data_IF_030449474295
#
_entry.id   IF_030449474295
#
_cell.length_a   1.000
_cell.length_b   1.000
_cell.length_c   1.000
_cell.angle_alpha   90.00
_cell.angle_beta   90.00
_cell.angle_gamma   90.00
#
_symmetry.space_group_name_H-M   'P 1'
#
loop_
_entity.id
_entity.type
_entity.pdbx_description
1 polymer ?
#
# COMPACT_ATOMS: atom_id res chain seq x y z
N UNK A 1 23.08 -28.98 33.69
CA UNK A 1 23.50 -30.31 32.84
C UNK A 1 23.61 -29.53 31.71
N UNK A 2 25.40 -29.10 31.43
CA UNK A 2 26.32 -28.32 29.84
C UNK A 2 26.14 -29.37 28.91
N UNK A 3 26.03 -29.20 27.85
CA UNK A 3 25.80 -30.01 26.43
C UNK A 3 27.13 -28.76 25.78
N UNK A 4 28.21 -29.23 26.64
CA UNK A 4 29.43 -28.40 25.51
C UNK A 4 29.46 -28.51 24.24
N UNK A 5 29.42 -27.47 23.40
CA UNK A 5 30.15 -27.88 21.93
C UNK A 5 31.68 -28.00 21.94
N UNK A 6 31.30 -29.66 21.08
CA UNK A 6 32.81 -29.94 21.40
C UNK A 6 33.21 -29.53 19.45
N UNK A 7 33.79 -28.59 19.27
CA UNK A 7 34.31 -28.48 17.97
C UNK A 7 34.07 -28.57 16.87
N UNK A 8 33.30 -27.76 16.41
CA UNK A 8 33.13 -27.63 14.80
C UNK A 8 34.33 -28.35 13.84
N UNK A 9 34.79 -29.18 12.78
CA UNK A 9 35.99 -29.61 11.92
C UNK A 9 36.13 -28.12 11.19
N UNK A 10 37.38 -27.83 11.34
CA UNK A 10 37.46 -26.58 10.68
C UNK A 10 37.48 -26.51 8.82
N UNK A 11 37.16 -25.59 8.48
CA UNK A 11 36.78 -25.73 7.03
C UNK A 11 37.97 -25.62 6.23
N UNK A 12 37.58 -26.56 4.91
CA UNK A 12 38.75 -26.89 4.03
C UNK A 12 38.08 -26.26 3.34
N UNK A 13 39.22 -24.90 2.12
CA UNK A 13 38.63 -24.55 0.74
C UNK A 13 39.87 -24.15 0.17
N UNK A 14 40.45 -25.40 -0.70
CA UNK A 14 41.62 -24.92 -1.73
C UNK A 14 42.16 -25.75 -2.53
N UNK A 15 41.54 -27.00 -2.35
CA UNK A 15 42.50 -28.16 -3.67
C UNK A 15 44.03 -28.33 -3.18
N UNK A 16 44.33 -28.12 -1.93
CA UNK A 16 45.86 -28.41 -1.36
C UNK A 16 45.75 -30.06 -1.12
N UNK A 17 44.72 -30.27 0.19
CA UNK A 17 45.09 -31.66 0.82
C UNK A 17 44.24 -31.36 2.21
N UNK A 18 43.81 -31.89 2.81
CA UNK A 18 43.58 -32.30 4.37
C UNK A 18 42.02 -33.26 4.75
N UNK A 19 42.02 -34.34 4.17
CA UNK A 19 41.32 -35.56 4.83
C UNK A 19 38.94 -35.04 4.88
N UNK A 20 38.97 -35.86 3.45
CA UNK A 20 37.41 -35.98 3.27
C UNK A 20 36.78 -36.72 4.11
N UNK A 21 35.76 -36.12 4.76
CA UNK A 21 34.86 -36.93 5.85
C UNK A 21 34.57 -38.05 4.98
N UNK A 22 34.18 -39.22 5.63
CA UNK A 22 34.59 -40.73 4.98
C UNK A 22 32.42 -41.12 5.25
N UNK A 23 32.00 -40.03 5.06
CA UNK A 23 30.26 -39.87 4.39
C UNK A 23 30.10 -40.86 2.77
N UNK A 24 30.62 -42.00 2.40
CA UNK A 24 30.68 -41.86 1.14
C UNK A 24 29.35 -42.31 0.23
N UNK A 25 29.62 -41.40 -1.03
CA UNK A 25 29.15 -40.99 -1.66
C UNK A 25 28.00 -40.69 -1.65
N UNK A 26 27.73 -39.64 -0.22
CA UNK A 26 26.97 -38.88 0.72
C UNK A 26 27.19 -37.42 -0.06
N UNK A 27 27.98 -36.76 -0.58
CA UNK A 27 28.15 -35.75 -0.94
C UNK A 27 29.29 -34.41 0.42
N UNK A 28 29.52 -33.46 0.02
CA UNK A 28 29.90 -32.74 0.93
C UNK A 28 28.74 -31.53 1.72
N UNK A 29 28.81 -31.22 2.90
CA UNK A 29 27.21 -30.21 2.92
C UNK A 29 26.88 -29.06 2.79
N UNK A 30 28.69 -28.89 2.25
CA UNK A 30 28.64 -26.79 1.45
C UNK A 30 29.53 -27.33 0.61
N UNK A 31 29.14 -26.65 -0.63
CA UNK A 31 29.64 -26.29 -2.08
C UNK A 31 29.83 -25.75 -2.25
N UNK A 32 31.47 -25.02 -2.59
CA UNK A 32 31.87 -23.30 -3.12
C UNK A 32 32.52 -23.44 -4.48
N UNK A 33 31.99 -22.77 -5.67
CA UNK A 33 32.58 -22.67 -6.81
C UNK A 33 32.84 -21.45 -6.59
N UNK A 34 34.11 -20.58 -7.11
CA UNK A 34 34.28 -19.23 -7.00
C UNK A 34 35.69 -18.99 -7.61
N UNK A 35 35.84 -17.40 -8.48
CA UNK A 35 37.27 -17.21 -8.56
C UNK A 35 37.44 -17.71 -10.10
N UNK A 36 38.33 -18.20 -10.42
CA UNK A 36 38.63 -18.59 -12.01
C UNK A 36 38.53 -20.06 -12.62
N UNK A 37 37.76 -20.42 -11.73
CA UNK A 37 37.08 -22.10 -11.71
C UNK A 37 36.32 -21.82 -13.32
N UNK A 38 36.92 -23.34 -13.70
CA UNK A 38 36.78 -23.61 -15.63
C UNK A 38 34.85 -24.42 -15.40
N UNK A 39 34.33 -24.40 -16.24
CA UNK A 39 33.37 -25.71 -16.33
C UNK A 39 33.93 -26.88 -16.14
N UNK A 40 35.28 -27.30 -16.62
CA UNK A 40 35.58 -28.71 -16.36
C UNK A 40 36.01 -28.61 -14.58
N UNK A 41 36.44 -27.65 -14.25
CA UNK A 41 36.87 -27.82 -12.85
C UNK A 41 35.40 -28.23 -11.88
N UNK A 42 34.42 -27.68 -12.18
CA UNK A 42 32.86 -27.54 -11.51
C UNK A 42 32.18 -28.98 -11.53
N UNK A 43 32.79 -29.48 -12.93
CA UNK A 43 32.22 -30.71 -13.15
C UNK A 43 32.73 -31.80 -12.10
N UNK A 44 34.22 -31.46 -12.36
CA UNK A 44 34.96 -32.45 -11.26
C UNK A 44 34.57 -32.21 -9.63
N UNK A 45 34.07 -31.01 -9.47
CA UNK A 45 34.34 -30.77 -7.87
C UNK A 45 32.56 -31.47 -7.93
N UNK A 46 31.80 -31.16 -8.67
CA UNK A 46 30.45 -31.34 -8.44
C UNK A 46 30.75 -33.56 -8.29
N UNK A 47 31.07 -34.09 -9.46
CA UNK A 47 31.26 -35.85 -9.38
C UNK A 47 31.74 -36.54 -8.55
N UNK A 48 32.75 -35.44 -7.84
CA UNK A 48 33.20 -35.74 -6.14
C UNK A 48 32.33 -35.84 -5.13
N UNK A 49 31.88 -34.43 -5.34
CA UNK A 49 31.65 -33.97 -3.62
C UNK A 49 29.68 -33.67 -4.15
N UNK A 50 29.17 -33.55 -5.05
CA UNK A 50 27.84 -33.57 -4.85
C UNK A 50 27.16 -35.01 -3.91
N UNK A 51 26.04 -34.96 -3.40
CA UNK A 51 25.33 -36.01 -3.13
C UNK A 51 24.01 -35.55 -2.02
N UNK A 52 23.18 -36.39 -1.36
CA UNK A 52 22.29 -36.45 -0.59
C UNK A 52 22.39 -35.30 0.94
N UNK A 53 24.13 -34.91 1.67
CA UNK A 53 24.19 -34.64 2.28
C UNK A 53 24.46 -32.85 1.54
N UNK A 54 24.37 -32.97 0.60
CA UNK A 54 24.28 -31.22 -0.06
C UNK A 54 23.54 -30.49 0.36
N UNK A 55 23.58 -29.48 1.42
CA UNK A 55 22.24 -28.24 1.49
C UNK A 55 22.38 -27.13 1.28
N UNK A 56 24.08 -26.49 1.13
CA UNK A 56 24.41 -25.51 1.00
C UNK A 56 25.14 -25.64 -0.43
N UNK A 57 24.80 -24.58 -1.43
CA UNK A 57 25.64 -24.42 -2.54
C UNK A 57 25.64 -23.02 -2.97
N UNK A 58 26.95 -22.37 -3.00
CA UNK A 58 27.66 -21.22 -3.34
C UNK A 58 28.41 -21.04 -4.64
N UNK A 59 28.02 -20.24 -5.62
CA UNK A 59 28.75 -20.00 -6.62
C UNK A 59 28.96 -18.54 -6.99
N UNK A 60 29.89 -18.22 -6.54
CA UNK A 60 29.99 -16.69 -6.23
C UNK A 60 31.11 -16.01 -6.83
N UNK A 61 31.35 -15.22 -7.35
CA UNK A 61 32.75 -14.08 -7.93
C UNK A 61 33.51 -15.31 -9.07
N UNK A 62 32.94 -15.59 -9.71
CA UNK A 62 33.30 -16.69 -10.77
C UNK A 62 33.83 -15.98 -11.65
N UNK A 63 34.92 -15.93 -12.81
CA UNK A 63 35.44 -14.94 -14.07
C UNK A 63 35.09 -15.99 -15.29
N UNK A 64 35.28 -17.49 -14.93
CA UNK A 64 36.00 -18.11 -16.30
C UNK A 64 34.65 -19.21 -16.17
N UNK A 65 33.87 -19.24 -15.04
CA UNK A 65 32.50 -20.58 -15.19
C UNK A 65 31.43 -19.87 -15.82
N UNK A 66 31.03 -20.62 -17.14
CA UNK A 66 30.25 -20.43 -17.96
C UNK A 66 29.00 -20.92 -18.08
N UNK A 67 29.00 -22.26 -17.76
CA UNK A 67 27.43 -23.12 -17.55
C UNK A 67 27.99 -23.90 -15.91
N UNK A 68 26.53 -23.99 -15.15
CA UNK A 68 27.04 -25.35 -14.15
C UNK A 68 25.40 -26.02 -13.88
N UNK A 69 25.73 -27.26 -13.96
CA UNK A 69 24.92 -28.34 -13.71
C UNK A 69 24.94 -28.66 -12.34
N UNK A 70 23.72 -29.06 -11.45
CA UNK A 70 24.02 -30.01 -10.36
C UNK A 70 22.77 -30.15 -10.17
N UNK A 71 22.23 -31.06 -11.32
CA UNK A 71 20.80 -31.77 -11.34
C UNK A 71 21.00 -32.65 -10.42
N UNK A 72 21.64 -33.15 -9.46
CA UNK A 72 21.85 -34.05 -8.45
C UNK A 72 21.45 -34.10 -7.43
N UNK A 73 20.53 -32.66 -7.14
CA UNK A 73 20.65 -32.40 -6.23
C UNK A 73 18.42 -31.82 -6.02
N UNK A 74 18.45 -32.94 -5.23
CA UNK A 74 16.52 -32.72 -4.88
C UNK A 74 16.64 -31.85 -3.88
N UNK A 75 17.28 -31.64 -3.27
CA UNK A 75 16.86 -30.53 -1.66
C UNK A 75 17.78 -29.48 -1.17
N UNK A 76 17.82 -28.30 -0.66
CA UNK A 76 18.72 -27.27 -0.14
C UNK A 76 18.19 -26.46 0.93
N UNK A 77 18.68 -26.20 1.69
CA UNK A 77 19.20 -25.41 2.47
C UNK A 77 18.90 -23.95 2.37
N UNK A 78 20.23 -23.78 1.17
CA UNK A 78 20.88 -22.57 1.28
C UNK A 78 21.22 -22.80 -0.65
N UNK A 79 20.90 -21.68 -1.28
CA UNK A 79 21.18 -21.18 -2.61
C UNK A 79 21.81 -19.98 -2.80
N UNK A 80 23.31 -19.43 -3.04
CA UNK A 80 23.61 -18.37 -3.29
C UNK A 80 24.11 -18.69 -4.54
N UNK A 81 23.67 -17.25 -5.63
CA UNK A 81 24.62 -17.26 -7.12
C UNK A 81 24.78 -15.54 -6.85
N UNK A 82 26.11 -15.89 -6.59
CA UNK A 82 26.36 -14.34 -7.06
C UNK A 82 27.70 -13.87 -7.70
N UNK A 83 27.34 -12.32 -8.46
CA UNK A 83 28.36 -11.93 -8.91
C UNK A 83 29.21 -12.32 -10.09
N UNK A 84 28.86 -13.38 -10.73
CA UNK A 84 29.18 -13.91 -11.77
C UNK A 84 29.37 -13.41 -12.97
N UNK A 85 30.67 -13.46 -13.27
CA UNK A 85 30.88 -12.27 -14.49
C UNK A 85 30.26 -13.06 -16.08
N UNK A 86 30.93 -14.54 -16.42
CA UNK A 86 30.80 -15.14 -17.48
C UNK A 86 29.88 -16.34 -16.94
N UNK A 87 28.47 -16.30 -16.08
CA UNK A 87 27.58 -17.24 -15.78
C UNK A 87 26.71 -17.27 -16.93
N UNK A 88 26.56 -17.85 -18.17
CA UNK A 88 25.34 -17.72 -18.97
C UNK A 88 23.99 -18.53 -18.46
N UNK A 89 24.41 -19.99 -18.00
CA UNK A 89 23.09 -21.07 -17.56
C UNK A 89 23.81 -21.57 -16.02
N UNK A 90 22.51 -21.63 -15.01
CA UNK A 90 22.54 -22.50 -13.86
C UNK A 90 21.09 -23.12 -14.25
N UNK A 91 21.48 -25.20 -14.02
CA UNK A 91 20.69 -25.88 -14.01
C UNK A 91 20.35 -26.75 -12.66
N UNK A 92 19.80 -26.95 -11.89
CA UNK A 92 19.63 -27.75 -11.07
C UNK A 92 18.12 -28.45 -11.07
N UNK A 93 17.91 -28.56 -12.04
CA UNK A 93 16.89 -29.36 -12.80
C UNK A 93 15.64 -30.19 -12.02
N UNK A 94 16.37 -30.99 -11.27
CA UNK A 94 16.00 -31.95 -10.06
C UNK A 94 15.85 -31.15 -8.51
N UNK A 95 15.75 -30.04 -8.43
CA UNK A 95 15.40 -29.22 -7.59
C UNK A 95 13.83 -29.26 -7.23
N UNK A 96 13.54 -29.93 -5.89
CA UNK A 96 12.31 -29.98 -5.09
C UNK A 96 11.98 -28.87 -4.84
N UNK A 97 13.03 -28.43 -3.38
CA UNK A 97 12.80 -27.66 -2.03
C UNK A 97 13.90 -27.17 -2.09
N UNK A 98 14.04 -25.62 -1.56
CA UNK A 98 14.61 -25.06 -1.06
C UNK A 98 14.42 -24.34 0.37
N UNK A 99 14.68 -24.81 1.76
CA UNK A 99 13.97 -24.98 2.91
C UNK A 99 14.27 -23.37 3.59
N UNK A 100 15.57 -22.87 3.52
CA UNK A 100 15.89 -21.64 3.86
C UNK A 100 15.71 -20.34 3.08
N UNK A 101 16.87 -20.09 1.40
CA UNK A 101 16.91 -19.21 1.01
C UNK A 101 17.43 -19.74 -0.15
N UNK A 102 17.29 -18.87 -1.72
CA UNK A 102 18.08 -18.75 -3.03
C UNK A 102 17.99 -17.49 -2.90
N UNK A 103 19.55 -16.75 -3.17
CA UNK A 103 19.91 -15.65 -3.68
C UNK A 103 20.41 -15.51 -4.90
N UNK A 104 19.93 -15.09 -6.07
CA UNK A 104 20.77 -15.10 -6.94
C UNK A 104 20.56 -13.90 -7.46
N UNK A 105 22.10 -13.14 -7.48
CA UNK A 105 22.20 -11.45 -7.58
C UNK A 105 23.66 -11.41 -8.48
N UNK A 106 23.48 -10.09 -8.86
CA UNK A 106 24.33 -9.47 -10.05
C UNK A 106 25.06 -10.67 -11.01
N UNK A 107 24.58 -11.60 -11.67
CA UNK A 107 25.37 -12.61 -12.38
C UNK A 107 25.01 -11.70 -14.25
N UNK A 108 25.56 -11.03 -14.52
CA UNK A 108 25.38 -10.41 -15.66
C UNK A 108 25.17 -10.87 -16.99
N UNK A 109 25.94 -12.03 -17.08
CA UNK A 109 26.09 -12.69 -18.34
C UNK A 109 24.64 -14.01 -18.03
N UNK A 110 24.21 -14.28 -17.24
CA UNK A 110 22.94 -15.18 -17.04
C UNK A 110 21.58 -14.73 -17.78
N UNK A 111 21.18 -16.14 -19.06
CA UNK A 111 20.65 -16.20 -19.80
C UNK A 111 19.49 -17.20 -19.84
N UNK A 112 19.78 -17.76 -18.90
CA UNK A 112 19.04 -19.46 -18.57
C UNK A 112 19.38 -19.51 -16.88
N UNK A 113 17.88 -20.01 -16.41
CA UNK A 113 17.62 -21.15 -15.24
C UNK A 113 16.85 -21.82 -15.07
N UNK A 114 17.17 -23.08 -14.61
CA UNK A 114 16.63 -24.19 -14.46
C UNK A 114 15.73 -24.94 -13.49
N UNK A 115 14.92 -24.30 -12.56
CA UNK A 115 14.34 -25.15 -11.48
C UNK A 115 12.62 -25.27 -12.13
N UNK A 116 12.71 -26.80 -12.96
CA UNK A 116 11.12 -26.90 -13.14
C UNK A 116 10.53 -27.67 -11.92
N UNK A 117 11.56 -28.41 -11.80
CA UNK A 117 10.51 -29.51 -10.18
C UNK A 117 10.33 -28.81 -8.81
N UNK A 118 10.67 -27.47 -8.96
CA UNK A 118 11.46 -26.71 -7.66
C UNK A 118 9.05 -26.46 -6.96
N UNK A 119 9.04 -27.07 -5.83
CA UNK A 119 7.48 -26.80 -5.54
C UNK A 119 7.71 -25.91 -4.69
N UNK A 120 8.30 -26.16 -3.61
CA UNK A 120 8.73 -24.95 -2.69
C UNK A 120 9.71 -24.58 -2.12
N UNK A 121 9.76 -23.03 -1.86
CA UNK A 121 10.91 -22.31 -1.14
C UNK A 121 10.52 -21.62 0.13
N UNK A 122 11.67 -21.55 0.93
CA UNK A 122 11.43 -20.36 1.99
C UNK A 122 11.69 -19.06 1.55
N UNK A 123 12.81 -18.69 1.16
CA UNK A 123 12.86 -17.25 0.41
C UNK A 123 13.31 -17.62 -0.84
N UNK A 124 12.99 -16.68 -2.01
CA UNK A 124 13.43 -16.61 -3.71
C UNK A 124 13.76 -15.24 -3.95
N UNK A 125 14.97 -15.35 -3.67
CA UNK A 125 15.66 -13.62 -4.68
C UNK A 125 16.14 -13.45 -6.01
N UNK A 126 15.76 -13.05 -6.92
CA UNK A 126 16.57 -12.73 -8.21
C UNK A 126 16.55 -11.41 -8.40
N UNK A 127 18.03 -11.21 -8.63
CA UNK A 127 17.99 -9.36 -9.16
C UNK A 127 19.23 -9.64 -10.15
N UNK A 128 19.60 -8.25 -10.68
CA UNK A 128 21.22 -8.01 -11.56
C UNK A 128 21.47 -9.37 -12.54
N UNK A 129 20.15 -9.78 -12.78
CA UNK A 129 20.83 -10.48 -14.22
C UNK A 129 20.02 -9.98 -15.57
N UNK A 130 20.22 -8.95 -16.30
CA UNK A 130 19.64 -8.42 -17.44
C UNK A 130 19.21 -8.61 -18.39
N UNK A 131 20.13 -9.77 -18.80
CA UNK A 131 20.12 -10.82 -19.97
C UNK A 131 19.29 -11.64 -19.72
N UNK A 132 18.35 -12.08 -18.40
CA UNK A 132 17.70 -12.89 -18.10
C UNK A 132 16.24 -12.72 -19.37
N UNK A 133 15.75 -13.23 -20.65
CA UNK A 133 14.47 -13.49 -20.83
C UNK A 133 13.47 -13.62 -20.39
N UNK A 134 13.74 -14.72 -19.80
CA UNK A 134 12.56 -15.73 -19.17
C UNK A 134 12.48 -16.24 -18.20
N UNK A 135 11.64 -16.33 -16.78
CA UNK A 135 12.01 -17.24 -15.50
C UNK A 135 10.62 -18.08 -15.34
N UNK A 136 10.83 -19.16 -15.03
CA UNK A 136 9.69 -20.03 -15.13
C UNK A 136 10.11 -20.87 -14.04
N UNK A 137 8.81 -21.33 -13.28
CA UNK A 137 8.57 -22.05 -12.21
C UNK A 137 7.44 -22.78 -12.31
N UNK A 138 7.47 -23.54 -13.44
CA UNK A 138 5.93 -24.57 -13.54
C UNK A 138 5.64 -25.29 -12.56
N UNK A 139 6.46 -25.58 -11.39
CA UNK A 139 5.79 -26.29 -10.18
C UNK A 139 5.86 -25.76 -8.89
N UNK A 140 6.25 -24.65 -8.77
CA UNK A 140 6.43 -23.62 -7.73
C UNK A 140 5.04 -23.73 -6.87
N UNK A 141 4.55 -24.02 -5.98
CA UNK A 141 3.37 -24.44 -5.33
C UNK A 141 3.39 -23.02 -4.08
N UNK A 142 4.02 -22.94 -3.70
CA UNK A 142 4.73 -22.26 -2.12
C UNK A 142 5.83 -21.41 -2.20
N UNK A 143 5.89 -20.11 -1.76
CA UNK A 143 6.72 -19.32 -1.23
C UNK A 143 6.44 -19.02 0.29
N UNK A 144 7.54 -19.20 1.05
CA UNK A 144 7.12 -19.35 2.80
C UNK A 144 7.43 -17.87 3.63
N UNK A 145 8.29 -17.11 2.82
CA UNK A 145 9.00 -16.11 3.13
C UNK A 145 8.62 -14.88 2.34
N UNK A 146 9.77 -15.22 0.99
CA UNK A 146 9.88 -14.00 0.21
C UNK A 146 9.70 -14.13 -1.33
N UNK A 147 8.97 -14.15 -2.20
CA UNK A 147 9.60 -14.02 -3.75
C UNK A 147 9.60 -13.22 -4.14
N UNK A 148 10.51 -12.78 -4.53
CA UNK A 148 11.31 -11.26 -5.05
C UNK A 148 11.76 -11.12 -6.18
N UNK A 149 11.36 -10.45 -7.19
CA UNK A 149 12.01 -10.61 -9.54
C UNK A 149 12.01 -9.43 -9.30
N UNK A 150 13.39 -9.03 -9.05
CA UNK A 150 13.79 -7.70 -9.25
C UNK A 150 14.90 -7.42 -10.62
N UNK A 151 14.73 -5.69 -10.88
CA UNK A 151 15.70 -5.48 -11.76
C UNK A 151 16.13 -7.04 -13.05
N UNK A 152 15.52 -7.08 -13.59
CA UNK A 152 15.39 -8.24 -14.96
C UNK A 152 14.90 -7.39 -15.80
N UNK A 153 16.07 -6.87 -16.47
CA UNK A 153 15.41 -5.38 -17.37
C UNK A 153 15.02 -6.02 -19.17
N UNK A 154 15.65 -7.53 -19.48
CA UNK A 154 15.26 -7.90 -20.42
C UNK A 154 13.77 -9.11 -20.02
N UNK A 155 13.56 -9.38 -18.84
CA UNK A 155 12.27 -10.29 -18.62
C UNK A 155 11.20 -10.17 -19.37
N UNK A 156 11.15 -10.86 -20.07
CA UNK A 156 9.46 -10.51 -21.12
C UNK A 156 8.34 -11.63 -20.26
N UNK A 157 9.06 -12.62 -19.69
CA UNK A 157 8.43 -14.27 -19.39
C UNK A 157 8.70 -14.22 -18.47
N UNK A 158 7.54 -14.37 -17.56
CA UNK A 158 7.30 -14.72 -15.94
C UNK A 158 6.45 -15.88 -15.64
N UNK A 159 6.86 -16.98 -15.64
CA UNK A 159 5.82 -18.23 -15.48
C UNK A 159 5.93 -18.58 -13.98
N UNK A 160 5.03 -18.07 -13.06
CA UNK A 160 4.32 -18.64 -11.37
C UNK A 160 2.74 -19.03 -11.43
N UNK A 161 2.76 -20.03 -12.87
CA UNK A 161 1.39 -20.40 -12.97
C UNK A 161 0.53 -21.42 -12.08
N UNK A 162 1.18 -22.49 -11.23
CA UNK A 162 1.35 -23.00 -10.25
C UNK A 162 1.16 -22.35 -8.96
N UNK A 163 1.66 -21.33 -8.68
CA UNK A 163 1.78 -20.36 -7.07
C UNK A 163 0.20 -20.50 -6.53
N UNK A 164 0.54 -21.17 -5.31
CA UNK A 164 -1.13 -21.40 -4.68
C UNK A 164 -0.84 -20.41 -3.22
N UNK A 165 0.40 -20.50 -2.82
CA UNK A 165 0.20 -19.05 -1.72
C UNK A 165 1.84 -18.64 -2.08
N UNK A 166 1.92 -17.59 -1.38
CA UNK A 166 3.21 -16.63 -1.11
C UNK A 166 2.65 -15.66 0.06
N UNK A 167 4.00 -15.88 0.77
CA UNK A 167 3.77 -14.88 2.00
C UNK A 167 3.90 -13.51 1.83
N UNK A 168 5.26 -13.07 0.97
CA UNK A 168 5.60 -11.52 0.40
C UNK A 168 6.19 -12.06 -1.41
N UNK A 169 5.21 -11.32 -1.90
CA UNK A 169 5.73 -11.19 -3.49
C UNK A 169 6.43 -9.80 -4.00
N UNK A 170 7.60 -9.24 -4.27
CA UNK A 170 7.96 -8.57 -4.67
C UNK A 170 8.28 -8.82 -6.16
N UNK A 171 7.81 -7.94 -7.27
CA UNK A 171 8.12 -8.13 -8.76
C UNK A 171 8.05 -6.43 -9.12
N UNK A 172 9.58 -6.20 -9.28
CA UNK A 172 10.04 -4.71 -8.96
C UNK A 172 11.21 -4.58 -10.09
N UNK A 173 10.48 -3.25 -10.99
CA UNK A 173 11.83 -2.90 -11.88
C UNK A 173 12.05 -3.36 -13.50
N UNK A 174 11.27 -4.75 -13.93
CA UNK A 174 11.51 -5.57 -14.45
C UNK A 174 10.77 -4.61 -15.98
N UNK A 175 11.48 -4.21 -16.83
CA UNK A 175 11.26 -2.73 -17.64
C UNK A 175 10.57 -3.78 -18.93
N UNK A 176 10.33 -4.63 -19.35
CA UNK A 176 10.18 -5.48 -20.44
C UNK A 176 9.12 -6.56 -20.17
N UNK A 177 8.61 -6.47 -18.60
CA UNK A 177 7.86 -7.77 -18.36
C UNK A 177 6.46 -7.04 -18.69
N UNK A 178 5.58 -7.67 -19.77
CA UNK A 178 4.01 -7.41 -19.85
C UNK A 178 2.86 -7.71 -19.37
N UNK A 179 2.83 -8.65 -18.38
CA UNK A 179 1.62 -9.21 -17.82
C UNK A 179 1.92 -10.15 -16.10
N UNK A 180 1.83 -9.64 -15.22
CA UNK A 180 1.87 -10.70 -14.36
C UNK A 180 0.15 -11.36 -14.32
N UNK A 181 0.59 -12.78 -14.20
CA UNK A 181 -0.69 -13.88 -14.40
C UNK A 181 -0.20 -14.90 -12.69
N UNK A 182 -1.48 -14.71 -12.27
CA UNK A 182 -0.98 -15.37 -10.84
C UNK A 182 -2.82 -16.61 -10.59
N UNK A 183 -3.01 -17.21 -11.55
CA UNK A 183 -4.60 -17.77 -11.92
C UNK A 183 -4.28 -18.77 -11.00
N UNK A 184 -3.64 -19.15 -10.19
CA UNK A 184 -4.26 -19.88 -8.99
C UNK A 184 -3.81 -19.54 -7.41
N UNK A 185 -2.83 -18.30 -7.43
CA UNK A 185 -2.72 -17.78 -5.85
C UNK A 185 -4.24 -17.37 -4.97
N UNK A 186 -4.07 -17.91 -4.11
CA UNK A 186 -5.37 -17.92 -3.66
C UNK A 186 -5.39 -17.11 -2.06
N UNK A 187 -3.78 -17.58 -1.43
CA UNK A 187 -3.44 -16.71 -0.23
C UNK A 187 -2.08 -15.85 -0.63
N UNK A 188 -2.15 -14.70 -0.30
CA UNK A 188 -0.63 -14.08 0.07
C UNK A 188 -1.07 -13.24 0.94
N UNK A 189 0.04 -12.61 1.82
CA UNK A 189 0.11 -11.64 2.97
C UNK A 189 0.34 -10.22 2.19
N UNK A 190 1.20 -10.30 1.55
CA UNK A 190 1.65 -8.77 1.33
C UNK A 190 1.83 -8.56 0.06
N UNK A 191 1.86 -7.89 -1.35
CA UNK A 191 2.49 -7.79 -2.38
C UNK A 191 3.19 -6.11 -3.13
N UNK A 192 4.38 -6.36 -3.17
CA UNK A 192 4.54 -5.08 -3.44
C UNK A 192 4.97 -5.30 -5.49
N UNK A 193 4.36 -4.48 -6.14
CA UNK A 193 4.49 -4.52 -7.78
C UNK A 193 4.74 -3.14 -8.15
N UNK A 194 6.75 -2.92 -8.28
CA UNK A 194 6.34 -1.41 -8.55
C UNK A 194 7.46 -1.43 -9.78
N UNK A 195 7.21 -0.44 -10.88
CA UNK A 195 8.24 0.22 -11.47
C UNK A 195 8.71 -0.38 -12.91
N UNK A 196 7.27 -1.55 -12.88
CA UNK A 196 7.41 -2.39 -14.22
C UNK A 196 6.97 -1.69 -15.39
N UNK A 197 7.71 -0.66 -16.12
CA UNK A 197 6.74 0.04 -17.09
C UNK A 197 6.38 -0.47 -18.22
N UNK A 198 6.74 -1.75 -18.64
CA UNK A 198 5.69 -2.53 -19.59
C UNK A 198 4.23 -3.10 -19.17
N UNK A 199 4.21 -3.64 -18.19
CA UNK A 199 3.11 -4.38 -17.24
C UNK A 199 1.84 -3.66 -18.01
N UNK A 200 0.67 -3.80 -18.36
CA UNK A 200 -0.10 -4.21 -19.21
C UNK A 200 -1.81 -4.34 -18.33
N UNK A 201 -1.12 -5.19 -17.53
CA UNK A 201 -2.17 -6.26 -17.02
C UNK A 201 -1.46 -7.24 -15.51
N UNK A 202 -2.26 -6.73 -14.26
CA UNK A 202 -2.22 -7.41 -12.79
C UNK A 202 -3.62 -8.56 -13.08
N UNK A 203 -3.29 -10.04 -12.79
CA UNK A 203 -4.51 -11.41 -13.01
C UNK A 203 -4.09 -11.70 -11.23
N UNK A 204 -4.85 -11.71 -10.71
CA UNK A 204 -5.04 -12.12 -9.50
C UNK A 204 -6.31 -12.80 -9.35
N UNK A 205 -7.14 -13.43 -10.38
CA UNK A 205 -8.82 -13.59 -10.22
C UNK A 205 -8.90 -14.68 -8.87
N UNK A 206 -8.37 -15.61 -8.22
CA UNK A 206 -8.81 -16.09 -7.57
C UNK A 206 -8.34 -15.86 -6.22
N UNK A 207 -7.64 -14.75 -5.99
CA UNK A 207 -7.32 -13.86 -4.65
C UNK A 207 -8.43 -13.59 -3.36
N UNK A 208 -8.68 -14.31 -2.59
CA UNK A 208 -9.55 -14.18 -1.60
C UNK A 208 -8.90 -13.22 -0.54
N UNK A 209 -8.15 -13.71 0.35
CA UNK A 209 -7.96 -13.40 1.41
C UNK A 209 -6.66 -12.69 1.35
N UNK A 210 -5.74 -11.39 1.85
CA UNK A 210 -4.65 -11.09 2.39
C UNK A 210 -4.47 -11.02 4.12
N UNK A 211 -3.79 -12.28 4.88
CA UNK A 211 -4.39 -12.53 5.94
C UNK A 211 -3.25 -11.11 6.88
N UNK A 212 -4.07 -10.11 7.77
CA UNK A 212 -3.72 -9.51 8.64
C UNK A 212 -2.55 -9.95 9.43
N UNK A 213 -1.81 -9.40 9.24
CA UNK A 213 -0.45 -9.95 10.95
C UNK A 213 -1.40 -9.39 11.93
N UNK A 214 -1.35 -9.85 13.11
CA UNK A 214 -2.01 -9.83 14.34
C UNK A 214 -1.16 -8.88 14.99
N UNK A 215 0.12 -8.16 14.21
CA UNK A 215 0.86 -6.57 15.25
C UNK A 215 -0.05 -5.55 14.21
N UNK A 216 -0.30 -4.46 14.93
CA UNK A 216 -1.26 -3.86 14.13
C UNK A 216 -0.11 -2.76 13.69
N UNK A 217 0.81 -2.49 13.34
CA UNK A 217 1.89 -1.94 12.55
C UNK A 217 2.24 -2.11 11.17
N UNK A 218 2.04 -2.79 11.06
CA UNK A 218 2.35 -3.61 9.73
C UNK A 218 1.71 -3.10 8.46
N UNK A 219 2.09 -2.35 7.17
CA UNK A 219 1.17 -1.95 6.21
C UNK A 219 1.01 -3.33 5.07
N UNK A 220 0.96 -4.38 5.58
CA UNK A 220 0.48 -6.29 4.72
C UNK A 220 -1.02 -5.83 3.68
N UNK A 221 -0.28 -5.71 2.49
CA UNK A 221 -1.65 -5.41 1.40
C UNK A 221 -1.22 -5.31 0.38
N UNK A 222 -1.81 -5.01 -0.27
CA UNK A 222 -1.36 -4.80 -2.13
C UNK A 222 -0.61 -3.37 -2.12
N UNK A 223 0.50 -3.53 -2.25
CA UNK A 223 1.09 -1.96 -3.04
C UNK A 223 1.21 -2.17 -4.78
N UNK A 224 0.69 -1.55 -5.88
CA UNK A 224 0.66 -1.60 -7.18
C UNK A 224 0.90 -0.10 -7.60
N UNK A 225 2.34 -0.01 -8.05
CA UNK A 225 2.35 2.30 -8.51
C UNK A 225 4.00 1.74 -9.18
N UNK A 226 4.15 2.84 -9.77
CA UNK A 226 4.50 3.40 -11.39
C UNK A 226 4.85 1.74 -12.47
N UNK A 227 3.82 1.52 -12.57
CA UNK A 227 3.54 0.92 -13.95
C UNK A 227 2.99 1.16 -14.72
N UNK A 228 3.41 2.30 -15.41
CA UNK A 228 3.11 3.20 -16.62
C UNK A 228 2.37 2.85 -17.44
N UNK A 229 2.20 1.52 -17.92
CA UNK A 229 1.67 1.05 -19.02
C UNK A 229 0.64 0.48 -18.44
N UNK A 230 0.19 0.38 -17.15
CA UNK A 230 -1.22 -1.20 -16.19
C UNK A 230 -2.10 -0.15 -16.61
N UNK A 231 -2.98 -1.20 -17.40
CA UNK A 231 -4.61 -0.73 -17.81
C UNK A 231 -5.46 -1.23 -17.01
N UNK A 232 -4.98 -2.38 -16.48
CA UNK A 232 -6.19 -3.23 -15.73
C UNK A 232 -5.60 -4.64 -14.53
N UNK A 233 -6.34 -4.22 -13.36
CA UNK A 233 -6.03 -5.21 -12.43
C UNK A 233 -7.26 -6.00 -12.03
N UNK A 234 -7.33 -7.22 -12.09
CA UNK A 234 -8.23 -8.08 -12.01
C UNK A 234 -8.03 -9.01 -10.25
N UNK A 235 -9.12 -8.05 -9.58
CA UNK A 235 -9.06 -8.77 -7.89
C UNK A 235 -10.47 -9.69 -8.21
N UNK A 236 -10.82 -10.52 -8.99
CA UNK A 236 -12.12 -11.03 -9.37
C UNK A 236 -13.09 -11.28 -7.69
N UNK A 237 -12.48 -11.58 -6.66
CA UNK A 237 -12.97 -12.92 -5.71
C UNK A 237 -12.73 -12.16 -4.07
N UNK A 238 -11.46 -11.06 -4.56
CA UNK A 238 -10.71 -10.71 -3.14
C UNK A 238 -12.47 -9.62 -2.04
N UNK A 239 -11.84 -10.39 -0.98
CA UNK A 239 -13.39 -10.18 0.36
C UNK A 239 -12.60 -9.30 0.94
N UNK A 240 -11.06 -9.48 1.08
CA UNK A 240 -10.66 -9.21 2.83
C UNK A 240 -9.09 -8.37 2.28
N UNK A 241 -8.85 -7.07 2.58
CA UNK A 241 -7.23 -7.06 2.88
C UNK A 241 -6.84 -6.16 3.69
N UNK A 242 -6.18 -5.77 3.99
CA UNK A 242 -5.49 -5.05 5.36
C UNK A 242 -5.23 -3.54 4.38
N UNK A 243 -4.16 -3.58 3.63
CA UNK A 243 -3.86 -2.18 3.33
C UNK A 243 -3.87 -2.50 1.32
N UNK A 244 -4.62 -1.09 0.88
CA UNK A 244 -4.87 -1.38 -0.80
C UNK A 244 -4.41 0.22 -1.24
N UNK A 245 -3.44 0.06 -2.18
CA UNK A 245 -2.34 0.99 -2.30
C UNK A 245 -2.19 1.62 -3.86
N UNK A 246 -2.78 1.51 -4.53
CA UNK A 246 -2.89 2.12 -5.99
C UNK A 246 -2.11 3.37 -6.40
N UNK A 247 -1.00 4.07 -6.83
CA UNK A 247 -0.45 5.01 -6.83
C UNK A 247 0.85 4.90 -8.24
N UNK A 248 0.34 6.32 -8.94
CA UNK A 248 1.30 6.65 -10.27
C UNK A 248 1.25 5.63 -11.19
N UNK A 249 0.10 4.90 -11.57
CA UNK A 249 -0.51 3.77 -12.44
C UNK A 249 -0.96 4.61 -13.89
N UNK A 250 -0.33 5.62 -14.35
CA UNK A 250 -0.41 6.59 -15.52
C UNK A 250 -1.61 5.93 -16.82
N UNK A 251 -1.79 4.32 -17.05
CA UNK A 251 -2.35 4.18 -17.83
C UNK A 251 -4.01 3.15 -17.17
N UNK A 252 -3.98 3.38 -16.15
CA UNK A 252 -4.83 2.65 -15.25
C UNK A 252 -6.08 3.05 -15.06
N UNK A 253 -7.37 1.91 -15.96
CA UNK A 253 -8.82 3.10 -16.49
C UNK A 253 -9.80 1.38 -15.56
N UNK A 254 -9.28 0.53 -14.78
CA UNK A 254 -9.95 -0.68 -15.23
C UNK A 254 -9.50 -1.66 -13.70
N UNK A 255 -10.17 -1.59 -12.95
CA UNK A 255 -10.26 -1.94 -11.33
C UNK A 255 -11.55 -2.40 -10.63
N UNK A 256 -11.72 -3.45 -10.26
CA UNK A 256 -13.15 -4.22 -9.85
C UNK A 256 -12.82 -4.34 -8.06
N UNK A 257 -13.85 -3.75 -7.21
CA UNK A 257 -13.02 -3.41 -5.76
C UNK A 257 -14.91 -4.18 -5.02
N UNK A 258 -15.73 -4.43 -6.12
CA UNK A 258 -17.31 -4.46 -5.48
C UNK A 258 -17.20 -5.80 -4.87
N UNK A 259 -16.57 -6.73 -4.59
CA UNK A 259 -16.29 -7.93 -3.76
C UNK A 259 -15.79 -7.62 -2.22
N UNK A 260 -15.21 -6.41 -2.02
CA UNK A 260 -14.42 -6.18 -0.90
C UNK A 260 -15.46 -6.18 0.11
N UNK A 261 -15.24 -6.63 1.41
CA UNK A 261 -16.17 -6.41 2.46
C UNK A 261 -15.36 -6.09 3.70
N UNK A 262 -13.73 -6.17 3.75
CA UNK A 262 -13.45 -5.72 4.83
C UNK A 262 -11.76 -5.05 4.30
N UNK A 263 -11.52 -3.97 4.54
CA UNK A 263 -10.74 -3.13 4.27
C UNK A 263 -10.34 -2.51 5.22
N UNK A 264 -8.80 -2.05 5.59
CA UNK A 264 -8.27 -1.86 6.96
C UNK A 264 -7.93 -0.41 6.26
N UNK A 265 -7.37 0.26 5.34
CA UNK A 265 -6.91 1.25 4.45
C UNK A 265 -6.88 1.10 3.07
N UNK A 266 -7.54 2.47 2.54
CA UNK A 266 -7.14 2.55 0.87
C UNK A 266 -6.66 3.65 1.11
N UNK A 267 -5.27 3.82 -0.27
CA UNK A 267 -5.15 4.69 -0.78
C UNK A 267 -4.71 4.78 -2.45
N UNK A 268 -5.57 5.59 -3.29
CA UNK A 268 -5.47 5.81 -4.60
C UNK A 268 -4.75 7.21 -4.82
N UNK A 269 -3.50 7.38 -5.65
CA UNK A 269 -2.68 8.49 -5.72
C UNK A 269 -2.48 8.60 -7.25
N UNK A 270 -2.47 9.67 -7.71
CA UNK A 270 -1.69 9.55 -9.24
C UNK A 270 -2.15 9.09 -10.26
N UNK A 271 -3.47 8.56 -10.22
CA UNK A 271 -3.95 7.50 -11.19
C UNK A 271 -4.69 8.18 -12.43
N UNK A 272 -4.31 9.20 -13.46
CA UNK A 272 -5.27 10.09 -14.05
C UNK A 272 -6.03 9.79 -15.23
N UNK A 273 -6.05 8.21 -15.36
CA UNK A 273 -7.04 7.79 -16.17
C UNK A 273 -8.66 7.02 -15.66
N UNK A 274 -8.23 7.07 -14.05
CA UNK A 274 -9.07 6.38 -13.56
C UNK A 274 -10.63 6.87 -13.19
N UNK A 275 -11.90 6.55 -13.40
CA UNK A 275 -13.13 7.65 -13.76
C UNK A 275 -13.45 7.35 -12.53
N UNK A 276 -13.76 5.99 -12.08
CA UNK A 276 -14.78 5.86 -10.72
C UNK A 276 -14.22 4.80 -9.69
N UNK A 277 -14.07 5.09 -8.71
CA UNK A 277 -13.79 4.23 -7.56
C UNK A 277 -15.03 4.18 -6.48
N UNK A 278 -15.39 2.56 -6.30
CA UNK A 278 -16.34 2.33 -5.50
C UNK A 278 -15.92 1.14 -4.26
N UNK A 279 -16.80 1.51 -3.12
CA UNK A 279 -16.64 0.23 -2.10
C UNK A 279 -17.68 -0.01 -1.66
N UNK A 280 -18.77 -0.92 -2.15
CA UNK A 280 -20.14 -0.91 -1.95
C UNK A 280 -20.60 -1.61 -0.59
N UNK A 281 -19.79 -2.20 -0.30
CA UNK A 281 -19.97 -3.25 0.51
C UNK A 281 -18.89 -3.22 2.48
N UNK A 282 -18.17 -1.71 2.24
CA UNK A 282 -17.21 -1.60 3.45
C UNK A 282 -17.68 -0.81 4.40
N UNK A 283 -18.53 -1.19 5.54
CA UNK A 283 -18.88 -0.44 6.67
C UNK A 283 -18.34 -0.19 8.00
N UNK A 284 -16.91 -0.23 7.78
CA UNK A 284 -15.67 0.41 8.64
C UNK A 284 -14.28 0.28 7.67
N UNK A 285 -13.72 1.00 8.27
CA UNK A 285 -12.50 1.30 7.35
C UNK A 285 -11.29 2.45 8.17
N UNK A 286 -10.24 2.10 8.34
CA UNK A 286 -9.17 3.06 8.84
C UNK A 286 -8.71 4.27 8.20
N UNK A 287 -8.56 4.29 7.31
CA UNK A 287 -8.12 5.46 6.44
C UNK A 287 -8.48 5.65 4.66
N UNK A 288 -9.08 6.58 4.67
CA UNK A 288 -9.54 6.86 3.22
C UNK A 288 -8.06 8.15 2.79
N UNK A 289 -7.49 7.93 1.66
CA UNK A 289 -6.91 8.72 1.04
C UNK A 289 -7.13 8.53 -0.73
N UNK A 290 -7.86 9.60 -1.19
CA UNK A 290 -7.63 9.77 -3.02
C UNK A 290 -6.82 11.06 -3.07
N UNK A 291 -5.97 10.96 -4.07
CA UNK A 291 -4.79 12.50 -4.44
C UNK A 291 -4.76 12.06 -6.17
N UNK A 292 -4.70 13.29 -6.39
CA UNK A 292 -4.41 13.33 -7.69
C UNK A 292 -4.81 12.59 -8.59
N UNK A 293 -5.98 12.12 -8.53
CA UNK A 293 -6.52 11.51 -9.91
C UNK A 293 -7.58 12.36 -10.82
N UNK A 294 -6.86 12.63 -11.51
CA UNK A 294 -7.21 14.12 -12.66
C UNK A 294 -8.80 13.33 -13.03
N UNK A 295 -9.51 12.48 -13.53
CA UNK A 295 -10.09 11.50 -14.14
C UNK A 295 -11.42 11.33 -13.39
N UNK A 296 -11.61 11.26 -11.95
CA UNK A 296 -11.95 10.60 -11.26
C UNK A 296 -13.40 11.45 -10.61
N UNK A 297 -14.56 10.86 -11.41
CA UNK A 297 -15.82 12.00 -11.06
C UNK A 297 -16.46 11.86 -9.72
N UNK A 298 -15.96 9.99 -8.94
CA UNK A 298 -17.08 9.51 -8.39
C UNK A 298 -16.09 9.10 -7.54
N UNK A 299 -16.46 8.73 -6.01
CA UNK A 299 -15.56 8.08 -4.81
C UNK A 299 -17.08 7.74 -4.18
N UNK A 300 -16.84 6.07 -4.09
CA UNK A 300 -18.40 6.03 -3.26
C UNK A 300 -17.79 4.93 -2.02
N UNK A 301 -18.74 5.21 -0.80
CA UNK A 301 -18.99 4.34 0.03
C UNK A 301 -20.13 4.55 0.57
N UNK A 302 -21.35 3.87 -0.17
CA UNK A 302 -22.41 3.57 0.26
C UNK A 302 -22.56 3.01 1.33
N UNK A 303 -22.16 1.96 1.82
CA UNK A 303 -22.19 1.64 3.24
C UNK A 303 -21.72 2.25 4.35
N UNK A 304 -20.52 2.89 4.20
CA UNK A 304 -20.15 2.79 5.37
C UNK A 304 -20.24 3.79 6.51
N UNK A 305 -20.27 3.42 7.68
CA UNK A 305 -20.80 3.78 8.99
C UNK A 305 -19.55 4.37 9.84
N UNK A 306 -18.24 3.99 9.67
CA UNK A 306 -17.35 4.43 10.67
C UNK A 306 -15.72 4.52 9.67
N UNK A 307 -15.25 5.86 9.96
CA UNK A 307 -13.81 6.19 9.90
C UNK A 307 -12.79 6.15 10.79
N UNK A 308 -12.16 5.54 10.72
CA UNK A 308 -11.16 5.21 12.68
C UNK A 308 -10.65 6.21 12.41
N UNK A 309 -9.41 6.79 11.73
CA UNK A 309 -8.42 7.55 11.47
C UNK A 309 -8.78 9.00 10.65
N UNK A 310 -8.22 8.61 9.21
CA UNK A 310 -8.03 9.79 8.12
C UNK A 310 -8.69 9.57 7.09
N UNK A 311 -9.81 10.95 6.86
CA UNK A 311 -10.11 10.95 5.42
C UNK A 311 -9.22 12.12 5.02
N UNK A 312 -8.21 11.80 3.51
CA UNK A 312 -7.39 12.49 2.56
C UNK A 312 -8.26 13.03 1.37
N UNK A 313 -9.07 13.85 1.07
CA UNK A 313 -9.25 13.72 -0.73
C UNK A 313 -8.77 15.12 -1.35
N UNK A 314 -7.48 14.84 -1.59
CA UNK A 314 -6.87 16.30 -2.63
C UNK A 314 -6.64 16.15 -3.94
N UNK A 315 -6.32 17.34 -4.82
CA UNK A 315 -5.84 17.11 -6.34
C UNK A 315 -6.72 16.58 -7.11
N UNK A 316 -8.23 15.94 -6.54
CA UNK A 316 -8.93 15.12 -7.91
C UNK A 316 -9.86 16.62 -8.44
N UNK A 317 -9.29 16.29 -9.92
CA UNK A 317 -9.48 17.93 -10.61
C UNK A 317 -10.82 17.83 -11.15
N UNK A 318 -11.54 17.14 -11.49
CA UNK A 318 -12.99 17.15 -11.98
C UNK A 318 -13.61 16.17 -10.93
N UNK A 319 -13.63 16.20 -9.59
CA UNK A 319 -14.18 15.61 -9.05
C UNK A 319 -15.17 16.61 -8.63
N UNK A 320 -16.86 16.84 -8.58
CA UNK A 320 -17.54 17.84 -8.05
C UNK A 320 -18.54 17.40 -6.82
N UNK A 321 -18.69 16.21 -6.66
CA UNK A 321 -19.51 16.38 -5.26
C UNK A 321 -18.72 15.41 -4.50
N UNK A 322 -18.81 15.08 -3.21
CA UNK A 322 -18.56 14.23 -2.06
C UNK A 322 -19.84 14.06 -1.22
N UNK A 323 -19.85 12.63 -1.08
CA UNK A 323 -20.59 12.44 -0.10
C UNK A 323 -20.47 10.82 0.69
N UNK A 324 -20.78 10.84 1.73
CA UNK A 324 -20.93 10.08 2.40
C UNK A 324 -21.89 9.65 3.19
N UNK A 325 -23.50 8.67 2.50
CA UNK A 325 -24.13 8.66 3.32
C UNK A 325 -24.56 8.45 4.62
N UNK A 326 -23.46 7.12 4.93
CA UNK A 326 -24.49 6.55 6.06
C UNK A 326 -23.24 6.78 7.15
N UNK A 327 -21.95 7.23 7.11
CA UNK A 327 -21.33 7.37 7.79
C UNK A 327 -21.38 8.58 9.12
N UNK A 328 -21.34 8.16 10.17
CA UNK A 328 -21.76 8.50 11.50
C UNK A 328 -20.83 8.44 12.48
N UNK A 329 -19.76 8.96 11.94
CA UNK A 329 -18.44 8.97 13.32
C UNK A 329 -16.87 8.99 12.22
N UNK A 330 -16.41 9.91 12.37
CA UNK A 330 -14.72 9.84 12.12
C UNK A 330 -13.99 10.30 13.23
N UNK A 331 -12.68 9.32 13.59
CA UNK A 331 -12.10 9.44 14.46
C UNK A 331 -12.06 8.33 15.63
N UNK A 332 -11.87 6.99 15.41
CA UNK A 332 -12.33 6.54 16.66
C UNK A 332 -11.14 5.92 17.36
N UNK A 333 -9.73 5.94 16.59
CA UNK A 333 -8.60 6.03 17.19
C UNK A 333 -7.37 7.16 17.05
N UNK A 334 -6.17 6.92 18.22
CA UNK A 334 -5.48 8.01 17.98
C UNK A 334 -4.70 8.54 16.33
N UNK A 335 -4.36 9.88 16.93
CA UNK A 335 -4.02 10.61 15.81
C UNK A 335 -4.60 10.79 14.10
N UNK A 336 -5.61 11.67 13.38
CA UNK A 336 -6.46 12.05 13.21
C UNK A 336 -6.32 12.97 11.92
N UNK A 337 -6.63 13.26 10.62
CA UNK A 337 -6.90 13.98 9.30
C UNK A 337 -7.79 14.16 8.75
N UNK A 338 -8.85 14.84 8.65
CA UNK A 338 -9.70 15.07 8.16
C UNK A 338 -9.32 16.39 6.92
N UNK A 339 -9.12 15.64 5.85
CA UNK A 339 -8.65 16.79 4.98
C UNK A 339 -9.25 17.21 3.27
N UNK A 340 -10.30 17.74 3.29
CA UNK A 340 -10.56 18.30 1.67
C UNK A 340 -10.20 19.25 1.17
N UNK A 341 -9.33 18.97 -0.09
CA UNK A 341 -8.09 20.34 -0.74
C UNK A 341 -8.09 20.37 -1.86
N UNK A 342 -7.77 21.31 -2.90
CA UNK A 342 -7.48 21.17 -3.81
C UNK A 342 -8.17 20.25 -4.80
N UNK A 343 -9.37 20.05 -5.08
CA UNK A 343 -10.45 19.77 -5.93
C UNK A 343 -11.08 20.74 -6.34
N UNK A 344 -12.17 19.92 -7.45
CA UNK A 344 -13.30 20.41 -8.08
C UNK A 344 -14.85 21.03 -6.97
N UNK A 345 -14.56 20.31 -5.88
CA UNK A 345 -16.06 20.07 -5.44
C UNK A 345 -16.79 21.12 -5.05
N UNK A 346 -18.10 21.33 -5.32
CA UNK A 346 -19.05 22.01 -5.33
C UNK A 346 -20.10 21.75 -3.82
N UNK A 347 -20.27 20.19 -3.93
CA UNK A 347 -21.27 20.38 -2.80
C UNK A 347 -20.61 19.03 -2.06
N UNK A 348 -20.38 19.26 -0.35
CA UNK A 348 -19.98 18.12 -0.09
C UNK A 348 -21.48 17.92 1.29
N UNK A 349 -21.71 16.72 1.21
CA UNK A 349 -22.89 15.79 1.89
C UNK A 349 -23.03 14.42 2.63
N UNK A 350 -22.31 15.09 4.09
CA UNK A 350 -22.44 13.70 4.87
C UNK A 350 -23.71 13.61 5.92
N UNK A 351 -24.74 13.35 5.86
CA UNK A 351 -26.23 13.21 6.01
C UNK A 351 -26.51 13.14 7.62
N UNK A 352 -25.57 11.73 7.97
CA UNK A 352 -25.15 10.90 9.09
C UNK A 352 -24.31 10.69 10.05
N UNK A 353 -23.72 11.79 9.31
CA UNK A 353 -21.89 12.38 10.34
C UNK A 353 -22.60 12.86 11.66
N UNK A 354 -22.21 12.24 12.78
CA UNK A 354 -22.82 12.65 14.19
C UNK A 354 -21.28 13.10 14.69
N UNK A 355 -20.33 12.58 14.41
CA UNK A 355 -18.95 12.79 15.79
C UNK A 355 -17.81 12.77 14.53
N UNK A 356 -17.23 14.34 15.11
CA UNK A 356 -15.62 13.86 14.33
C UNK A 356 -14.73 14.09 15.53
N UNK A 357 -13.76 13.15 15.87
CA UNK A 357 -13.15 13.14 16.54
C UNK A 357 -11.37 14.11 16.37
N UNK A 358 -11.50 14.33 14.79
CA UNK A 358 -10.25 14.74 14.80
C UNK A 358 -9.94 16.34 15.14
N UNK A 359 -8.42 16.68 14.79
CA UNK A 359 -8.27 17.55 15.64
C UNK A 359 -8.28 18.90 14.37
N UNK A 360 -9.00 18.89 13.58
CA UNK A 360 -9.35 19.87 12.53
C UNK A 360 -10.09 19.27 11.19
N UNK A 361 -11.28 19.43 11.18
CA UNK A 361 -11.47 19.43 9.86
C UNK A 361 -11.32 20.09 8.92
N UNK A 362 -10.44 20.05 7.56
CA UNK A 362 -10.15 20.84 6.71
C UNK A 362 -10.65 21.10 5.98
N UNK A 363 -11.87 21.86 5.29
CA UNK A 363 -12.51 22.45 3.72
C UNK A 363 -11.57 22.87 3.35
N UNK A 364 -10.96 23.07 1.93
CA UNK A 364 -10.66 24.28 1.12
C UNK A 364 -10.39 23.68 -0.25
N UNK A 365 -11.85 24.59 -0.77
CA UNK A 365 -11.92 24.21 -2.06
C UNK A 365 -12.62 25.52 -2.46
N UNK A 366 -11.99 25.78 -3.88
CA UNK A 366 -12.28 27.00 -4.12
C UNK A 366 -13.90 27.22 -4.78
N UNK A 367 -14.52 26.51 -5.08
CA UNK A 367 -15.86 26.27 -6.04
C UNK A 367 -16.61 25.46 -4.95
N UNK A 368 -16.75 25.50 -3.46
CA UNK A 368 -17.38 24.69 -2.95
C UNK A 368 -18.68 25.46 -2.43
N UNK A 369 -20.01 25.35 -3.08
CA UNK A 369 -21.09 26.30 -2.87
C UNK A 369 -21.83 25.67 -1.50
N UNK A 370 -21.94 23.96 -1.42
CA UNK A 370 -22.56 23.76 -0.16
C UNK A 370 -21.73 22.46 0.71
N UNK A 371 -22.10 22.82 1.96
CA UNK A 371 -21.29 21.85 3.41
C UNK A 371 -22.94 21.37 3.86
N UNK A 372 -22.99 19.95 4.21
CA UNK A 372 -24.42 19.74 4.71
C UNK A 372 -23.75 18.41 5.65
N UNK A 373 -23.87 18.79 6.49
CA UNK A 373 -23.69 18.02 7.89
C UNK A 373 -24.30 18.03 9.19
N UNK A 374 -25.74 17.84 8.54
CA UNK A 374 -26.60 18.51 9.66
C UNK A 374 -27.04 17.61 10.85
N UNK A 375 -26.37 16.33 10.75
CA UNK A 375 -26.26 15.28 12.17
C UNK A 375 -25.20 15.95 13.43
N UNK A 376 -23.83 16.74 12.97
CA UNK A 376 -23.02 16.65 13.11
C UNK A 376 -23.16 17.35 14.74
N UNK A 377 -22.89 16.66 15.65
CA UNK A 377 -22.71 16.96 16.94
C UNK A 377 -22.28 17.62 17.61
N UNK A 378 -20.28 17.33 17.39
CA UNK A 378 -19.26 17.02 18.16
C UNK A 378 -18.07 17.09 17.07
N UNK A 379 -17.07 18.15 17.27
CA UNK A 379 -16.18 18.07 16.77
C UNK A 379 -15.00 19.14 17.09
N UNK A 380 -13.48 19.06 17.33
CA UNK A 380 -13.11 20.22 17.68
C UNK A 380 -12.85 21.67 17.01
N UNK A 381 -12.19 21.65 15.84
CA UNK A 381 -12.10 22.44 14.54
C UNK A 381 -12.68 22.07 13.50
N UNK A 382 -13.64 23.21 12.89
CA UNK A 382 -13.92 22.88 11.51
C UNK A 382 -13.74 24.36 10.86
N UNK A 383 -12.68 24.36 9.59
CA UNK A 383 -12.15 25.39 8.89
C UNK A 383 -12.95 24.74 7.46
N UNK A 384 -13.92 25.73 6.71
CA UNK A 384 -14.21 26.17 5.67
C UNK A 384 -13.66 27.24 5.21
N UNK A 385 -12.81 26.72 3.56
CA UNK A 385 -12.12 28.25 2.66
C UNK A 385 -13.07 27.93 1.46
N UNK A 386 -13.42 28.69 0.92
CA UNK A 386 -14.04 28.95 -0.57
C UNK A 386 -13.58 30.29 -1.00
N UNK A 387 -13.64 30.27 -2.06
CA UNK A 387 -13.96 31.14 -3.41
C UNK A 387 -14.65 31.69 -4.10
N UNK A 388 -15.57 30.88 -4.11
CA UNK A 388 -17.04 31.37 -4.38
C UNK A 388 -18.19 31.41 -3.20
N UNK A 389 -19.43 31.85 -4.13
CA UNK A 389 -20.61 32.06 -2.99
C UNK A 389 -20.67 30.81 -2.44
N UNK A 390 -20.38 30.53 -0.93
CA UNK A 390 -20.70 29.71 -0.06
C UNK A 390 -22.45 30.04 0.02
N UNK A 391 -23.29 29.03 -0.60
CA UNK A 391 -25.04 29.24 -0.43
C UNK A 391 -25.17 28.47 0.82
N UNK A 392 -24.81 27.51 1.54
CA UNK A 392 -25.54 26.44 2.39
C UNK A 392 -24.46 26.01 3.16
N UNK A 393 -23.88 26.31 4.55
CA UNK A 393 -23.45 25.05 5.63
C UNK A 393 -24.78 24.90 6.11
N UNK A 394 -24.97 24.00 6.31
CA UNK A 394 -26.16 22.80 7.72
C UNK A 394 -25.25 22.11 8.73
N UNK A 395 -25.27 22.98 9.85
CA UNK A 395 -24.88 22.39 10.92
C UNK A 395 -25.85 22.46 12.08
N UNK A 396 -26.93 21.59 12.02
CA UNK A 396 -28.56 21.81 12.89
C UNK A 396 -28.47 21.22 13.62
N UNK A 397 -27.12 19.94 14.29
CA UNK A 397 -27.19 19.58 15.18
C UNK A 397 -25.67 19.57 16.44
N UNK A 398 -25.31 20.81 15.63
CA UNK A 398 -23.91 21.12 16.40
C UNK A 398 -24.06 21.57 18.37
N UNK A 399 -23.24 21.04 18.88
CA UNK A 399 -23.39 21.44 20.29
C UNK A 399 -21.80 21.19 20.92
N UNK A 400 -20.71 20.73 20.55
CA UNK A 400 -19.70 20.50 21.22
C UNK A 400 -18.55 21.25 20.09
N UNK A 401 -18.06 21.93 20.41
CA UNK A 401 -17.16 22.27 19.26
C UNK A 401 -15.67 23.18 20.12
N UNK A 402 -14.54 23.58 19.79
CA UNK A 402 -13.79 24.32 20.22
C UNK A 402 -13.44 25.50 19.32
N UNK A 403 -13.39 25.17 17.80
CA UNK A 403 -13.20 26.88 16.92
C UNK A 403 -14.39 26.59 15.59
N UNK A 404 -15.07 27.74 15.04
CA UNK A 404 -16.10 27.27 13.88
C UNK A 404 -15.33 28.32 12.65
N UNK A 405 -14.28 27.92 11.63
CA UNK A 405 -13.60 29.12 11.15
C UNK A 405 -14.71 28.69 9.42
N UNK A 406 -15.16 30.10 8.82
CA UNK A 406 -15.60 29.81 7.97
C UNK A 406 -15.36 31.26 6.74
N UNK A 407 -14.63 30.92 6.39
CA UNK A 407 -13.43 31.76 5.43
C UNK A 407 -13.89 31.59 3.99
N UNK A 408 -15.32 32.52 3.92
CA UNK A 408 -15.28 32.36 2.10
C UNK A 408 -14.79 34.04 1.69
N UNK A 409 -13.75 33.78 0.66
CA UNK A 409 -12.98 34.59 -0.01
C UNK A 409 -14.38 35.37 -0.93
N UNK A 410 -15.42 34.19 -1.44
CA UNK A 410 -16.16 34.46 -2.36
C UNK A 410 -17.78 35.01 -1.66
N UNK A 411 -17.98 35.26 -0.67
CA UNK A 411 -19.02 35.75 0.31
C UNK A 411 -19.52 34.33 0.73
N UNK A 412 -20.50 34.49 2.33
CA UNK A 412 -21.59 33.93 2.78
C UNK A 412 -22.67 34.61 2.31
N UNK A 413 -23.64 33.52 2.04
CA UNK A 413 -25.04 34.04 1.81
C UNK A 413 -25.68 34.29 2.63
N UNK A 414 -26.59 34.99 3.04
CA UNK A 414 -27.62 35.29 3.93
C UNK A 414 -28.10 34.21 4.63
N UNK A 415 -28.58 33.10 3.94
CA UNK A 415 -29.39 31.75 4.08
C UNK A 415 -28.06 30.76 5.07
N UNK A 416 -26.69 31.24 4.83
CA UNK A 416 -25.41 30.25 5.55
C UNK A 416 -25.30 31.00 6.77
N UNK A 417 -25.29 32.32 6.39
CA UNK A 417 -24.96 33.08 7.83
C UNK A 417 -26.28 32.78 9.39
N UNK A 418 -27.37 32.54 8.55
CA UNK A 418 -28.25 32.69 9.42
C UNK A 418 -28.46 31.73 10.02
N UNK A 419 -28.60 30.90 8.80
CA UNK A 419 -28.71 28.67 9.43
C UNK A 419 -27.83 28.20 10.78
N UNK A 420 -26.49 29.23 10.70
CA UNK A 420 -25.71 29.00 11.85
C UNK A 420 -26.15 29.61 12.79
N UNK A 421 -26.21 31.24 12.58
CA UNK A 421 -26.46 31.80 14.11
C UNK A 421 -27.76 31.40 14.69
N UNK A 422 -28.33 30.92 13.67
CA UNK A 422 -29.80 30.19 14.57
C UNK A 422 -29.81 29.01 15.64
N UNK A 423 -28.94 28.37 14.78
CA UNK A 423 -28.18 27.43 15.42
C UNK A 423 -27.30 27.67 16.75
N UNK A 424 -26.50 28.42 17.01
CA UNK A 424 -25.75 28.80 17.72
C UNK A 424 -26.41 29.45 18.86
N UNK A 425 -27.02 29.98 18.58
CA UNK A 425 -28.06 30.98 19.77
C UNK A 425 -28.78 29.63 20.62
N UNK A 426 -29.19 28.58 20.21
CA UNK A 426 -29.76 27.52 20.84
C UNK A 426 -28.95 26.48 21.53
N UNK A 427 -27.66 26.66 21.37
CA UNK A 427 -27.14 25.41 22.02
C UNK A 427 -26.90 25.37 23.49
N UNK A 428 -27.37 24.51 24.34
CA UNK A 428 -27.19 24.29 25.72
C UNK A 428 -26.19 23.20 26.01
N UNK A 429 -25.18 23.54 27.06
CA UNK A 429 -25.06 25.08 27.90
C UNK A 429 -24.28 25.67 26.92
N UNK A 430 -25.02 27.29 27.59
CA UNK A 430 -24.08 28.28 26.22
C UNK A 430 -23.06 28.16 25.54
N UNK A 431 -22.57 28.07 24.57
CA UNK A 431 -20.98 28.47 23.98
C UNK A 431 -20.22 29.09 24.73
N UNK A 432 -19.78 28.36 25.84
CA UNK A 432 -18.54 29.36 26.99
C UNK A 432 -17.16 28.57 26.24
N UNK A 433 -16.84 30.05 26.08
CA UNK A 433 -15.16 30.01 25.80
C UNK A 433 -14.89 29.14 24.35
N UNK A 434 -16.23 29.21 23.53
CA UNK A 434 -16.18 28.76 21.97
C UNK A 434 -14.96 30.01 20.72
N UNK A 435 -14.49 29.69 19.82
CA UNK A 435 -14.65 30.74 18.71
C UNK A 435 -15.17 30.47 17.65
N UNK A 436 -15.66 31.80 17.17
CA UNK A 436 -16.36 31.40 15.79
C UNK A 436 -15.88 32.78 14.94
N UNK A 437 -15.36 32.61 14.04
CA UNK A 437 -14.76 33.19 12.58
C UNK A 437 -16.49 32.84 11.25
N UNK A 438 -16.33 33.98 11.13
CA UNK A 438 -17.35 34.50 9.70
C UNK A 438 -16.25 35.54 8.66
N UNK A 439 -16.16 35.30 7.52
CA UNK A 439 -15.26 36.32 7.19
C UNK A 439 -15.79 36.16 5.46
N UNK A 440 -15.92 37.71 5.32
CA UNK A 440 -15.91 37.80 3.54
C UNK A 440 -14.88 38.85 3.09
N UNK A 441 -14.42 38.43 1.78
CA UNK A 441 -13.43 39.44 1.03
C UNK A 441 -13.53 41.17 1.16
N UNK A 442 -14.92 41.56 1.66
CA UNK A 442 -15.53 42.82 1.70
C UNK A 442 -16.05 43.63 3.01
N UNK A 443 -15.88 42.24 3.74
CA UNK A 443 -16.19 43.15 5.22
C UNK A 443 -15.91 41.69 6.29
N UNK A 444 -14.86 41.92 7.43
CA UNK A 444 -15.24 41.23 8.27
C UNK A 444 -16.24 41.25 8.96
N UNK A 445 -17.71 40.20 8.79
CA UNK A 445 -18.95 40.79 9.18
C UNK A 445 -19.00 40.54 10.63
N UNK A 446 -18.40 39.16 11.13
CA UNK A 446 -18.56 39.72 12.49
C UNK A 446 -17.46 38.54 12.87
N UNK A 447 -16.77 39.12 14.66
CA UNK A 447 -15.86 37.77 15.33
C UNK A 447 -16.62 37.91 16.44
N UNK A 448 -17.06 36.90 17.09
CA UNK A 448 -17.86 36.38 18.28
C UNK A 448 -16.71 35.44 18.94
N UNK A 449 -16.23 36.21 19.51
CA UNK A 449 -15.84 35.67 21.11
C UNK A 449 -16.94 35.60 22.32
N UNK A 450 -17.57 34.57 22.37
CA UNK A 450 -18.23 34.53 23.37
C UNK A 450 -17.01 33.70 24.45
N UNK A 451 -17.04 34.74 25.48
CA UNK A 451 -16.17 34.88 26.20
C UNK A 451 -17.65 35.34 27.72
N UNK A 452 -17.97 33.63 28.25
CA UNK A 452 -18.73 34.20 29.34
C UNK A 452 -18.15 33.63 30.25
N UNK A 453 -18.07 34.85 31.39
CA UNK A 453 -17.43 34.83 33.03
C UNK A 453 -18.65 34.81 33.43
N UNK A 454 -18.69 33.74 35.06
CA UNK A 454 -19.57 33.78 35.55
C UNK A 454 -20.07 34.54 36.36
N UNK A 455 -21.16 35.65 35.88
CA UNK A 455 -21.61 36.90 37.22
C UNK A 455 -22.38 37.62 36.29
N UNK A 456 -23.66 37.29 36.73
CA UNK A 456 -24.56 38.81 36.65
C UNK A 456 -25.78 38.39 35.07
N UNK A 457 -27.08 38.18 35.70
CA UNK A 457 -27.97 38.26 35.34
C UNK A 457 -28.62 39.60 35.29
N UNK A 458 -29.07 40.31 34.14
CA UNK A 458 -29.64 41.67 33.93
C UNK A 458 -30.77 41.58 32.66
N UNK A 459 -31.98 41.54 32.54
CA UNK A 459 -32.85 41.83 31.65
C UNK A 459 -32.49 42.88 30.58
N UNK A 460 -32.73 41.95 29.52
CA UNK A 460 -33.11 43.01 28.07
C UNK A 460 -32.03 44.02 27.57
N UNK A 461 -30.99 43.27 26.21
CA UNK A 461 -30.38 43.80 25.68
C UNK A 461 -29.21 42.50 25.67
N UNK A 462 -28.60 42.04 24.36
CA UNK A 462 -27.55 41.28 24.71
C UNK A 462 -26.50 42.11 24.56
N UNK A 463 -25.47 42.02 25.09
CA UNK A 463 -24.19 42.85 25.22
C UNK A 463 -23.05 41.51 25.34
N UNK A 464 -22.50 42.45 23.94
CA UNK A 464 -21.21 41.72 23.76
C UNK A 464 -20.14 42.43 24.33
N UNK A 465 -19.23 42.28 25.31
CA UNK A 465 -18.05 42.69 25.57
C UNK A 465 -17.05 42.42 25.02
N UNK A 466 -16.93 43.21 23.54
CA UNK A 466 -15.85 42.95 23.50
C UNK A 466 -16.03 42.97 21.96
N UNK A 467 -17.00 43.05 21.09
CA UNK A 467 -17.46 43.40 19.60
C UNK A 467 -16.79 44.17 19.19
N UNK A 468 -16.05 44.26 17.78
CA UNK A 468 -15.83 45.77 17.23
C UNK A 468 -16.80 45.25 15.88
N UNK A 469 -17.98 45.84 16.11
CA UNK A 469 -18.61 46.76 14.60
C UNK A 469 -18.06 47.83 14.16
N UNK A 470 -17.11 46.88 12.73
CA UNK A 470 -16.80 48.20 11.66
C UNK A 470 -18.26 47.66 10.92
N UNK A 471 -19.08 48.96 10.77
CA UNK A 471 -20.38 48.87 9.92
C UNK A 471 -19.62 49.08 7.93
#
# INVERSE_FOLDING_TARGET
MTISCSSDGADGIDGANGINGTGGNNGLGRLVFSGDITNEDAAKIIAENTGKNTHTLIIKNTTSLTTIDISEISTLVELEVIGNEELHTLTIANLESIFGGAKIQTNVALTSINFSKLTTVGSFSISGSPLLESLSFPSLIDSKNILSISNLDNLTTLDLSSLVSANLIQINRNQKLPTIDLPKLTALREASISDNIAIETINLPVLKILEASENEDNDDGLFIGRNTNLIAIYLNVLTSIDMLTIRNNENLTTINLDKLVSLGSVSFGSNPKITTISFPNITTIKNINFSENDLVTNIAFPDLKTLESNLTITGNNILETLSFPMLTSIGTENRYSFRIRDNMIRNITFPNLETVNANTINIGEDLLETVDFPKLASFSVLNIDSTVLLNSVTLSSIQNFERLDLNSSGKLSTAAIDGILNRLVNITPVITNKTIWLSSKKHIIYYYVFKFHPGSIGSKGYSCYGCHFTG
#
